data_IF_203158796468
#
_entry.id   IF_203158796468
#
_cell.length_a   1.000
_cell.length_b   1.000
_cell.length_c   1.000
_cell.angle_alpha   90.00
_cell.angle_beta   90.00
_cell.angle_gamma   90.00
#
_symmetry.space_group_name_H-M   'P 1'
#
loop_
_entity.id
_entity.type
_entity.pdbx_description
1 polymer ?
#
# COMPACT_ATOMS: atom_id res chain seq x y z
N UNK A 1 16.18 -11.21 -13.43
CA UNK A 1 15.12 -10.72 -12.70
C UNK A 1 14.72 -9.25 -13.62
N UNK A 2 13.32 -9.05 -14.10
CA UNK A 2 13.36 -7.53 -14.50
C UNK A 2 13.39 -6.57 -13.48
N UNK A 3 14.25 -5.54 -13.60
CA UNK A 3 14.24 -4.41 -12.35
C UNK A 3 12.72 -4.30 -11.81
N UNK A 4 12.44 -4.00 -11.00
CA UNK A 4 11.12 -3.68 -10.63
C UNK A 4 11.06 -1.87 -10.23
N UNK A 5 9.94 -1.30 -10.84
CA UNK A 5 10.00 0.17 -10.38
C UNK A 5 9.19 0.41 -9.45
N UNK A 6 9.71 -0.03 -7.99
CA UNK A 6 9.06 -0.11 -6.76
C UNK A 6 9.05 1.54 -6.36
N UNK A 7 10.44 2.22 -6.85
CA UNK A 7 11.00 3.82 -6.62
C UNK A 7 9.65 4.74 -7.11
N UNK A 8 9.00 4.07 -8.37
CA UNK A 8 8.21 4.61 -9.29
C UNK A 8 6.97 4.72 -8.15
N UNK A 9 6.77 4.08 -7.99
CA UNK A 9 5.15 3.86 -6.73
C UNK A 9 5.46 4.83 -5.40
N UNK A 10 6.76 4.63 -4.63
CA UNK A 10 7.32 5.78 -4.05
C UNK A 10 7.00 6.96 -4.24
N UNK A 11 7.73 7.22 -5.18
CA UNK A 11 7.68 8.89 -5.71
C UNK A 11 6.58 9.35 -6.02
N UNK A 12 5.02 8.53 -7.18
CA UNK A 12 3.92 8.88 -6.99
C UNK A 12 3.31 8.77 -5.63
N UNK A 13 3.54 8.52 -4.67
CA UNK A 13 2.74 8.45 -3.56
C UNK A 13 3.33 9.26 -2.67
N UNK A 14 4.89 9.51 -2.82
CA UNK A 14 5.15 10.83 -2.00
C UNK A 14 4.45 12.38 -2.88
N UNK A 15 4.20 12.09 -4.05
CA UNK A 15 3.79 13.77 -4.77
C UNK A 15 2.21 13.35 -3.98
N UNK A 16 1.30 12.24 -3.97
CA UNK A 16 0.24 12.55 -3.34
C UNK A 16 0.26 13.25 -2.03
N UNK A 17 0.88 12.99 -1.06
CA UNK A 17 1.00 13.23 -0.28
C UNK A 17 1.88 14.69 -0.48
N UNK A 18 2.73 15.03 -0.71
CA UNK A 18 3.32 16.73 -1.23
C UNK A 18 2.08 17.62 -1.39
N UNK A 19 1.05 17.01 -2.30
CA UNK A 19 0.02 17.80 -2.65
C UNK A 19 -1.18 17.97 -1.71
N UNK A 20 -1.07 17.02 -0.70
CA UNK A 20 -2.27 17.17 0.55
C UNK A 20 -1.37 17.98 1.52
N UNK A 21 -0.21 18.48 1.25
CA UNK A 21 0.84 19.43 2.09
C UNK A 21 1.06 18.22 3.49
N UNK A 22 1.16 17.22 3.14
CA UNK A 22 2.58 16.06 4.29
C UNK A 22 3.70 17.06 4.00
N UNK A 23 4.42 17.05 5.53
CA UNK A 23 5.74 18.57 5.37
C UNK A 23 6.63 16.90 6.03
N UNK A 24 6.30 16.20 6.85
CA UNK A 24 7.01 14.84 7.31
C UNK A 24 6.74 13.70 6.51
N UNK A 25 7.58 13.54 5.32
CA UNK A 25 7.89 12.56 4.30
C UNK A 25 9.32 12.28 4.50
N UNK A 26 9.54 10.95 4.84
CA UNK A 26 11.23 10.62 4.56
C UNK A 26 10.94 9.41 3.55
N UNK A 27 12.19 9.37 2.31
CA UNK A 27 11.97 8.10 1.63
C UNK A 27 13.38 7.83 1.62
N UNK A 28 13.38 5.94 1.61
CA UNK A 28 14.22 5.40 1.41
C UNK A 28 14.81 4.74 0.14
N UNK A 29 15.36 4.25 -0.66
CA UNK A 29 15.78 3.97 -1.89
C UNK A 29 16.98 2.96 -2.23
N UNK A 30 17.47 2.05 -2.16
CA UNK A 30 18.22 1.26 -2.66
C UNK A 30 19.55 1.38 -3.57
N UNK A 31 18.51 2.53 -4.58
CA UNK A 31 19.32 2.55 -5.65
C UNK A 31 20.77 3.73 -4.95
N UNK A 32 20.60 4.32 -4.17
CA UNK A 32 21.51 5.27 -2.72
C UNK A 32 21.07 6.18 -3.00
N UNK A 33 20.25 6.71 -3.71
CA UNK A 33 19.52 8.44 -4.31
C UNK A 33 19.21 9.16 -2.86
N UNK A 34 18.87 8.30 -2.03
CA UNK A 34 18.06 8.90 -0.48
C UNK A 34 19.25 9.01 0.49
N UNK A 35 19.00 9.72 1.24
CA UNK A 35 19.68 10.06 2.59
C UNK A 35 19.97 8.68 3.59
N UNK A 36 18.80 7.27 3.63
CA UNK A 36 18.76 6.45 4.72
C UNK A 36 18.52 5.39 3.08
N UNK A 37 18.85 4.55 3.70
CA UNK A 37 18.86 3.18 2.72
C UNK A 37 18.08 2.22 3.19
N UNK A 38 16.87 1.24 2.63
CA UNK A 38 16.12 0.58 3.20
C UNK A 38 16.32 -1.06 3.33
N UNK A 39 17.44 -0.38 4.63
CA UNK A 39 18.02 -1.91 5.19
C UNK A 39 16.88 -1.95 6.66
N UNK A 40 17.08 -2.78 7.57
CA UNK A 40 16.38 -3.02 8.62
C UNK A 40 16.71 -2.11 9.85
N UNK A 41 18.27 -1.98 9.93
CA UNK A 41 18.65 -0.96 10.99
C UNK A 41 17.55 0.20 10.65
N UNK A 42 18.30 1.02 9.38
CA UNK A 42 17.74 2.11 9.09
C UNK A 42 16.56 2.76 8.95
N UNK A 43 15.58 1.65 8.45
CA UNK A 43 14.14 1.61 8.63
C UNK A 43 13.85 1.72 10.20
N UNK A 44 14.15 0.77 10.65
CA UNK A 44 13.93 0.94 12.56
C UNK A 44 14.60 2.30 12.90
N UNK A 45 15.54 2.67 12.62
CA UNK A 45 15.85 4.02 12.96
C UNK A 45 15.18 5.13 13.00
N UNK A 46 14.52 5.33 11.26
CA UNK A 46 13.41 5.98 10.95
C UNK A 46 12.12 6.29 11.80
N UNK A 47 11.80 4.89 11.68
CA UNK A 47 10.18 4.92 12.47
C UNK A 47 10.31 5.67 13.86
N UNK A 48 11.76 4.95 14.69
CA UNK A 48 11.90 5.77 15.65
C UNK A 48 11.84 7.43 15.62
N UNK A 49 12.11 7.86 14.54
CA UNK A 49 13.06 9.18 14.61
C UNK A 49 11.36 9.90 14.61
N UNK A 50 10.73 9.45 13.86
CA UNK A 50 9.31 9.89 13.25
C UNK A 50 8.41 10.07 14.13
N UNK A 51 8.70 8.54 15.11
CA UNK A 51 7.25 8.61 16.29
C UNK A 51 7.82 10.18 17.26
N UNK A 52 9.34 10.45 17.52
CA UNK A 52 9.84 11.45 18.22
C UNK A 52 8.87 12.57 17.90
N UNK A 53 8.08 12.72 16.57
CA UNK A 53 8.05 14.53 15.94
C UNK A 53 6.85 14.49 16.04
N UNK A 54 5.40 13.11 16.02
CA UNK A 54 4.32 12.74 16.05
C UNK A 54 3.65 13.25 17.29
N UNK A 55 2.48 14.33 16.91
CA UNK A 55 1.38 14.73 18.00
C UNK A 55 0.55 14.01 18.53
N UNK A 56 -0.36 13.84 19.46
CA UNK A 56 -1.56 12.76 19.54
C UNK A 56 -2.62 12.98 18.20
N UNK A 57 -3.34 11.81 17.88
CA UNK A 57 -3.96 12.17 16.43
C UNK A 57 -3.57 12.53 15.04
N UNK A 58 -2.10 12.77 15.66
CA UNK A 58 -1.32 12.42 13.78
C UNK A 58 -1.39 11.39 13.19
N UNK A 59 -0.98 10.97 12.19
CA UNK A 59 -1.08 9.53 11.30
C UNK A 59 0.22 9.24 10.97
N UNK A 60 0.90 8.40 11.21
CA UNK A 60 2.20 7.69 10.57
C UNK A 60 1.43 6.73 9.60
N UNK A 61 2.22 6.69 8.38
CA UNK A 61 1.86 5.72 7.29
C UNK A 61 3.09 5.59 6.68
N UNK A 62 3.25 4.68 6.41
CA UNK A 62 4.13 3.66 6.08
C UNK A 62 3.97 2.87 4.31
N UNK A 63 4.66 3.27 3.98
CA UNK A 63 4.63 3.00 2.18
C UNK A 63 5.83 1.97 2.07
N UNK A 64 5.52 0.58 1.51
CA UNK A 64 6.87 0.11 1.15
C UNK A 64 6.20 -0.55 -0.57
N UNK A 65 7.08 -0.75 -1.34
CA UNK A 65 7.13 -1.27 -2.80
C UNK A 65 7.97 -2.27 -2.83
N UNK A 66 8.34 -3.32 -2.96
CA UNK A 66 9.28 -4.43 -3.11
C UNK A 66 8.93 -6.13 -2.78
N UNK A 67 9.96 -6.61 -3.07
CA UNK A 67 9.79 -8.08 -2.40
C UNK A 67 9.35 -8.36 -1.41
N UNK A 68 7.75 -9.07 -1.34
CA UNK A 68 7.78 -10.05 -0.27
C UNK A 68 7.90 -11.24 0.01
N UNK A 69 8.44 -11.86 1.30
CA UNK A 69 8.44 -13.18 1.47
C UNK A 69 7.84 -14.01 2.56
N UNK A 70 7.43 -15.35 2.81
CA UNK A 70 6.89 -15.66 3.67
C UNK A 70 7.95 -16.76 4.26
N UNK A 71 8.04 -16.89 6.10
CA UNK A 71 9.41 -17.74 6.55
C UNK A 71 8.36 -18.54 7.47
N UNK A 72 8.56 -20.46 7.94
CA UNK A 72 7.59 -20.87 8.43
C UNK A 72 7.80 -20.71 10.06
N UNK A 73 6.53 -20.03 10.55
CA UNK A 73 6.60 -20.27 11.95
C UNK A 73 5.59 -21.01 12.48
N UNK A 74 5.59 -22.14 13.45
CA UNK A 74 4.66 -22.56 14.11
C UNK A 74 3.99 -21.94 15.36
N UNK A 75 4.20 -20.84 15.33
CA UNK A 75 3.94 -19.86 16.63
C UNK A 75 2.87 -18.82 16.25
N UNK A 76 3.02 -18.67 14.65
CA UNK A 76 1.72 -18.24 14.00
C UNK A 76 0.96 -18.79 13.45
N UNK A 77 -0.48 -17.85 13.38
CA UNK A 77 -1.70 -18.27 13.14
C UNK A 77 -2.05 -19.75 12.08
N UNK A 78 -1.15 -18.90 10.94
CA UNK A 78 -1.78 -19.73 9.72
C UNK A 78 -0.05 -20.34 9.56
N UNK A 79 0.49 -20.60 10.77
CA UNK A 79 2.23 -21.23 10.37
C UNK A 79 3.13 -20.65 9.68
N UNK A 80 3.25 -19.06 9.16
CA UNK A 80 3.78 -18.48 8.06
C UNK A 80 3.29 -16.78 8.92
N UNK A 81 5.26 -16.44 9.07
CA UNK A 81 5.77 -15.17 9.16
C UNK A 81 5.54 -14.35 7.57
N UNK A 82 4.60 -12.94 7.56
CA UNK A 82 5.23 -12.35 6.40
C UNK A 82 6.25 -11.63 6.71
N UNK A 83 6.96 -11.66 5.33
CA UNK A 83 9.05 -10.58 5.44
C UNK A 83 8.49 -8.97 4.49
N UNK A 84 9.21 -8.46 4.99
CA UNK A 84 9.50 -7.42 3.51
C UNK A 84 10.89 -7.44 3.71
N UNK A 85 11.14 -7.81 2.16
CA UNK A 85 12.87 -8.02 1.88
C UNK A 85 13.12 -6.57 1.45
N UNK A 86 14.21 -6.35 2.81
CA UNK A 86 14.94 -5.17 2.88
C UNK A 86 16.36 -5.61 1.97
N UNK A 87 17.18 -4.71 1.72
CA UNK A 87 18.36 -4.50 1.63
C UNK A 87 19.42 -3.63 1.93
N UNK A 88 20.92 -4.46 2.77
CA UNK A 88 21.85 -3.56 3.03
C UNK A 88 22.73 -2.71 2.06
N UNK A 89 23.44 -1.58 2.46
CA UNK A 89 24.40 -0.72 1.85
C UNK A 89 25.25 -1.83 0.92
N UNK A 90 25.79 -2.68 1.35
CA UNK A 90 26.53 -3.73 0.74
C UNK A 90 25.93 -4.37 -0.27
N UNK A 91 24.65 -4.61 -0.41
CA UNK A 91 23.87 -5.13 -1.56
C UNK A 91 23.75 -6.93 -1.30
N UNK A 92 24.11 -6.91 0.38
CA UNK A 92 23.19 -8.36 0.55
C UNK A 92 21.50 -8.08 1.21
N UNK A 93 21.15 -9.55 1.31
CA UNK A 93 19.94 -9.34 1.75
C UNK A 93 19.59 -9.47 2.78
N UNK A 94 18.17 -8.55 3.76
CA UNK A 94 17.85 -8.75 4.91
C UNK A 94 16.73 -8.14 4.65
N UNK A 95 15.69 -8.37 6.23
CA UNK A 95 14.39 -8.85 5.80
C UNK A 95 13.77 -8.27 7.23
N UNK A 96 12.84 -7.69 7.30
CA UNK A 96 11.54 -7.09 7.94
C UNK A 96 10.56 -8.11 8.64
N UNK A 97 10.71 -8.72 9.68
CA UNK A 97 9.33 -9.66 9.72
C UNK A 97 8.45 -8.89 10.43
N UNK A 98 7.20 -9.30 9.84
CA UNK A 98 5.69 -8.51 10.58
C UNK A 98 5.54 -8.38 12.13
N UNK A 99 5.88 -9.24 12.79
CA UNK A 99 6.17 -8.92 14.31
C UNK A 99 7.04 -8.43 14.42
N UNK A 100 8.08 -7.73 14.23
CA UNK A 100 9.40 -7.01 14.39
C UNK A 100 8.52 -5.73 14.44
N UNK A 101 8.45 -5.59 12.93
CA UNK A 101 7.70 -3.97 12.61
C UNK A 101 6.29 -3.54 13.29
N UNK A 102 5.43 -4.62 13.56
CA UNK A 102 4.24 -4.22 14.76
C UNK A 102 4.72 -4.14 16.19
N UNK A 103 5.25 -4.81 16.67
CA UNK A 103 5.97 -4.73 17.61
C UNK A 103 6.74 -3.45 17.91
N UNK A 104 7.78 -3.15 17.18
CA UNK A 104 8.34 -1.70 17.02
C UNK A 104 7.21 -0.51 17.20
N UNK A 105 5.82 -0.59 15.93
CA UNK A 105 5.44 0.47 15.80
C UNK A 105 4.94 0.33 17.51
N UNK A 106 3.89 -0.79 17.82
CA UNK A 106 3.25 -0.53 18.99
C UNK A 106 3.93 0.06 20.19
N UNK A 107 5.66 0.16 20.27
CA UNK A 107 6.43 0.19 20.98
C UNK A 107 6.93 1.83 21.31
N UNK A 108 6.90 2.61 20.05
CA UNK A 108 6.99 3.46 19.88
C UNK A 108 6.30 5.07 19.71
N UNK A 109 5.06 4.57 18.72
CA UNK A 109 4.28 5.41 19.41
C UNK A 109 2.61 5.58 19.84
N UNK A 110 2.83 6.76 20.51
CA UNK A 110 1.70 6.34 21.74
C UNK A 110 0.02 5.90 21.02
N UNK A 111 -0.69 5.35 21.67
CA UNK A 111 -1.75 4.68 21.33
C UNK A 111 -2.76 5.40 20.56
N UNK A 112 -2.92 7.02 20.67
CA UNK A 112 -3.63 7.87 20.30
C UNK A 112 -2.69 8.09 18.42
N UNK A 113 -2.06 7.90 17.94
CA UNK A 113 -1.61 7.75 16.86
C UNK A 113 -2.39 7.14 15.95
N UNK A 114 -2.82 7.20 14.42
CA UNK A 114 -3.31 6.45 13.83
C UNK A 114 -2.40 5.95 12.64
N UNK A 115 -2.04 4.54 12.51
CA UNK A 115 -1.22 3.65 11.84
C UNK A 115 -1.81 3.59 10.47
N UNK A 116 -1.05 3.68 9.49
CA UNK A 116 -1.72 3.20 8.00
C UNK A 116 -0.06 2.94 7.52
N UNK A 117 -0.47 1.47 6.96
CA UNK A 117 0.59 0.39 6.35
C UNK A 117 -0.01 0.41 4.74
N UNK A 118 0.81 0.86 4.04
CA UNK A 118 0.60 0.36 2.11
C UNK A 118 1.55 -0.57 1.95
N UNK A 119 1.30 -1.72 1.73
CA UNK A 119 2.59 -2.43 0.94
C UNK A 119 2.33 -3.05 -0.22
N UNK A 120 2.73 -2.48 -1.40
CA UNK A 120 2.91 -3.25 -2.23
C UNK A 120 3.92 -4.12 -2.62
N UNK A 121 3.68 -5.50 -2.18
CA UNK A 121 4.34 -6.78 -2.17
C UNK A 121 3.64 -7.90 -2.54
N UNK A 122 4.27 -9.23 -2.84
CA UNK A 122 3.85 -10.00 -2.92
C UNK A 122 4.10 -10.58 -1.92
N UNK A 123 2.75 -11.85 -1.34
CA UNK A 123 2.49 -12.31 -0.09
C UNK A 123 2.56 -11.67 1.27
N UNK A 124 2.32 -10.50 1.01
CA UNK A 124 2.33 -9.61 2.06
C UNK A 124 0.79 -9.99 2.68
N UNK A 125 0.45 -10.49 2.79
CA UNK A 125 -1.26 -10.59 3.11
C UNK A 125 -1.55 -10.63 4.60
N UNK A 126 0.00 -10.80 5.45
CA UNK A 126 -0.11 -10.98 6.90
C UNK A 126 0.38 -9.12 7.65
N UNK A 127 0.91 -8.65 6.42
CA UNK A 127 1.40 -7.07 7.15
C UNK A 127 1.20 -6.58 8.15
N UNK A 128 1.87 -6.66 9.03
CA UNK A 128 1.56 -5.66 10.73
C UNK A 128 0.85 -6.90 11.57
N UNK A 129 0.80 -8.31 11.11
CA UNK A 129 -0.06 -9.29 12.21
C UNK A 129 -0.80 -8.40 13.27
N UNK A 130 -2.20 -8.05 12.10
CA UNK A 130 -3.04 -7.34 12.85
C UNK A 130 -4.19 -7.94 14.21
N UNK A 131 -3.91 -9.22 13.68
CA UNK A 131 -4.36 -10.16 14.52
C UNK A 131 -3.60 -10.69 15.84
N UNK A 132 -2.54 -10.10 15.99
CA UNK A 132 -2.29 -10.77 17.44
C UNK A 132 -2.44 -9.82 18.48
N UNK A 133 -2.71 -11.26 19.37
CA UNK A 133 -3.38 -10.57 20.55
C UNK A 133 -2.18 -9.96 21.51
N UNK A 134 -2.66 -8.66 21.92
CA UNK A 134 -1.62 -7.47 22.68
C UNK A 134 -0.54 -6.64 22.21
N UNK A 135 -0.82 -6.64 21.48
CA UNK A 135 0.33 -5.71 20.53
C UNK A 135 -0.44 -4.33 20.29
N UNK A 136 -1.63 -4.70 19.37
CA UNK A 136 -2.49 -3.54 18.90
C UNK A 136 -3.42 -2.90 19.85
N UNK A 137 -3.86 -3.58 21.32
CA UNK A 137 -4.99 -3.03 21.96
C UNK A 137 -6.23 -1.71 21.29
N UNK A 138 -6.36 -0.72 21.96
CA UNK A 138 -7.37 0.28 21.28
C UNK A 138 -6.39 1.16 20.31
N UNK A 139 -5.11 0.77 19.63
CA UNK A 139 -4.71 1.65 18.54
C UNK A 139 -5.55 1.44 17.32
N UNK A 140 -5.36 2.82 16.64
CA UNK A 140 -6.70 2.82 15.43
C UNK A 140 -5.26 2.57 14.33
N UNK A 141 -5.48 1.57 13.33
CA UNK A 141 -4.26 0.39 12.57
C UNK A 141 -5.23 -0.14 11.38
N UNK A 142 -4.51 0.23 10.02
CA UNK A 142 -5.10 -0.78 9.01
C UNK A 142 -3.77 -0.55 8.37
N UNK A 143 -3.67 -1.78 7.64
CA UNK A 143 -3.19 -2.26 6.99
C UNK A 143 -3.71 -2.06 5.41
N UNK A 144 -2.97 -1.69 4.44
CA UNK A 144 -3.82 -2.24 3.15
C UNK A 144 -2.81 -3.52 2.28
N UNK A 145 -2.45 -4.33 1.55
CA UNK A 145 -1.59 -5.33 0.91
C UNK A 145 -1.35 -5.52 -0.27
N UNK A 146 -1.06 -6.21 -1.00
CA UNK A 146 -1.53 -7.09 -2.15
C UNK A 146 -1.23 -8.04 -2.03
N UNK A 147 -1.97 -9.10 -2.60
CA UNK A 147 -2.72 -10.68 -2.14
C UNK A 147 -2.25 -11.37 -3.41
N UNK A 148 -1.09 -11.36 -4.04
CA UNK A 148 -1.11 -13.07 -4.61
C UNK A 148 0.38 -13.50 -5.07
N UNK A 149 0.43 -14.50 -5.12
CA UNK A 149 1.50 -15.33 -5.01
C UNK A 149 1.78 -15.72 -6.75
N UNK A 150 0.77 -15.11 -7.48
CA UNK A 150 1.59 -15.83 -9.13
C UNK A 150 2.41 -14.53 -9.40
N UNK A 151 1.83 -13.19 -9.81
CA UNK A 151 2.21 -12.34 -10.51
C UNK A 151 2.02 -11.15 -10.22
N UNK A 152 1.68 -10.42 -8.57
CA UNK A 152 1.56 -9.25 -8.76
C UNK A 152 2.65 -8.16 -8.87
N UNK A 153 3.65 -8.60 -9.36
CA UNK A 153 4.48 -7.58 -9.99
C UNK A 153 4.63 -7.78 -11.76
N UNK A 154 3.38 -8.16 -12.32
CA UNK A 154 3.44 -6.92 -13.35
C UNK A 154 3.31 -5.72 -13.25
N UNK A 155 4.74 -5.66 -13.32
CA UNK A 155 5.25 -3.96 -13.57
C UNK A 155 4.26 -3.57 -14.87
N UNK A 156 3.67 -3.13 -15.13
CA UNK A 156 2.87 -2.54 -15.97
C UNK A 156 3.55 -1.02 -16.79
N UNK A 157 4.78 -1.26 -16.22
CA UNK A 157 5.97 -0.22 -17.23
C UNK A 157 5.58 0.89 -16.11
N UNK A 158 4.44 1.24 -15.12
CA UNK A 158 4.42 2.26 -14.68
C UNK A 158 4.19 1.84 -13.20
N UNK A 159 4.94 0.79 -12.64
CA UNK A 159 4.83 0.89 -11.25
C UNK A 159 3.29 -0.83 -10.58
N UNK A 160 3.66 -0.73 -9.60
CA UNK A 160 2.51 -2.33 -8.60
C UNK A 160 1.21 -1.63 -8.88
N UNK A 161 0.13 -3.00 -9.17
CA UNK A 161 -1.00 -2.55 -9.30
C UNK A 161 -1.85 -1.68 -7.97
N UNK A 162 -1.64 -2.43 -6.70
CA UNK A 162 -2.10 -1.87 -5.96
C UNK A 162 -2.00 -0.29 -5.60
N UNK A 163 -0.76 0.21 -6.23
CA UNK A 163 -0.11 1.56 -6.10
C UNK A 163 -1.22 2.13 -7.28
N UNK A 164 -1.07 1.41 -8.39
CA UNK A 164 -1.85 2.09 -9.40
C UNK A 164 -3.61 2.24 -9.01
N UNK A 165 -3.80 1.65 -8.61
CA UNK A 165 -5.48 1.22 -7.86
C UNK A 165 -5.77 2.03 -6.90
N UNK A 166 -5.07 2.38 -6.09
CA UNK A 166 -4.84 3.46 -5.37
C UNK A 166 -4.95 4.65 -5.37
N UNK A 167 -3.89 5.14 -6.65
CA UNK A 167 -3.59 6.41 -7.24
C UNK A 167 -4.95 6.90 -8.21
N UNK A 168 -5.68 5.59 -8.83
CA UNK A 168 -6.91 5.83 -10.09
C UNK A 168 -7.68 6.67 -8.73
N UNK A 169 -8.33 5.80 -7.70
CA UNK A 169 -8.96 6.33 -7.04
C UNK A 169 -9.25 7.53 -6.06
N UNK A 170 -7.71 8.17 -6.23
CA UNK A 170 -7.22 9.03 -5.21
C UNK A 170 -7.18 10.49 -6.31
N UNK A 171 -7.14 9.91 -7.65
CA UNK A 171 -7.17 10.71 -8.56
C UNK A 171 -8.87 11.17 -9.37
N UNK A 172 -9.84 10.75 -8.67
CA UNK A 172 -11.10 11.05 -9.15
C UNK A 172 -11.44 12.51 -8.29
N UNK A 173 -12.17 13.06 -9.14
CA UNK A 173 -12.23 14.82 -8.28
C UNK A 173 -13.44 14.58 -7.08
N UNK A 174 -14.32 13.49 -7.12
CA UNK A 174 -15.72 13.52 -5.91
C UNK A 174 -14.51 13.06 -4.68
N UNK A 175 -13.51 11.83 -5.24
CA UNK A 175 -12.27 11.42 -4.07
C UNK A 175 -11.51 12.52 -3.20
N UNK A 176 -11.33 13.52 -4.09
CA UNK A 176 -10.65 14.48 -3.55
C UNK A 176 -11.52 15.61 -3.03
N UNK A 177 -12.52 15.92 -3.46
CA UNK A 177 -13.79 16.34 -2.54
C UNK A 177 -13.95 16.12 -1.65
N UNK A 178 -14.20 14.74 -1.19
CA UNK A 178 -14.60 14.14 0.03
C UNK A 178 -13.34 14.31 1.14
N UNK A 179 -12.04 13.87 0.35
CA UNK A 179 -10.57 13.85 1.40
C UNK A 179 -10.62 15.09 2.28
N UNK A 180 -11.13 16.39 0.96
CA UNK A 180 -10.65 17.97 1.73
C UNK A 180 -11.90 17.78 2.79
N UNK A 181 -12.26 17.39 3.16
CA UNK A 181 -13.99 17.47 4.00
C UNK A 181 -13.25 16.55 5.15
N UNK A 182 -12.66 15.18 5.03
CA UNK A 182 -12.51 14.22 5.92
C UNK A 182 -13.28 13.32 5.78
N UNK A 183 -14.12 13.22 4.76
CA UNK A 183 -15.27 12.47 5.05
C UNK A 183 -15.29 11.01 3.92
N UNK A 184 -13.68 10.75 3.54
CA UNK A 184 -13.10 9.53 3.00
C UNK A 184 -12.31 8.56 3.73
N UNK A 185 -12.82 7.44 4.26
CA UNK A 185 -12.22 6.40 5.85
C UNK A 185 -11.38 5.59 4.37
N UNK A 186 -10.80 4.82 5.19
CA UNK A 186 -9.67 3.95 4.57
C UNK A 186 -10.74 2.58 3.88
N UNK A 187 -11.61 2.80 4.84
CA UNK A 187 -12.51 1.19 4.09
C UNK A 187 -12.83 2.15 2.88
N UNK A 188 -13.44 2.68 2.96
CA UNK A 188 -13.92 3.80 1.14
C UNK A 188 -12.95 3.73 0.12
N UNK A 189 -11.70 3.98 0.79
CA UNK A 189 -10.59 3.94 -0.69
C UNK A 189 -10.53 2.59 -1.36
N UNK A 190 -10.11 1.30 0.47
CA UNK A 190 -10.06 0.36 -0.40
C UNK A 190 -11.32 -0.28 -1.35
N UNK A 191 -12.44 -0.42 -1.00
CA UNK A 191 -13.37 -0.84 -1.66
C UNK A 191 -13.39 -0.10 -3.05
N UNK A 192 -13.20 0.88 -3.42
CA UNK A 192 -12.61 1.02 -4.77
C UNK A 192 -11.58 0.63 -5.34
N UNK A 193 -10.53 0.60 -4.55
CA UNK A 193 -9.61 -0.09 -4.90
C UNK A 193 -9.85 -1.37 -5.53
N UNK A 194 -10.54 -2.25 -5.32
CA UNK A 194 -10.91 -3.49 -5.43
C UNK A 194 -11.31 -3.62 -7.01
N UNK A 195 -12.51 -2.46 -7.39
CA UNK A 195 -13.09 -2.30 -8.59
C UNK A 195 -12.05 -1.69 -9.62
N UNK A 196 -10.53 -1.49 -9.27
CA UNK A 196 -9.91 -1.26 -10.15
C UNK A 196 -8.73 -1.91 -10.17
N UNK A 197 -8.41 -3.32 -9.35
CA UNK A 197 -7.95 -4.34 -9.41
C UNK A 197 -7.90 -5.32 -10.67
N UNK A 198 -6.93 -5.53 -11.38
CA UNK A 198 -7.07 -6.92 -12.30
C UNK A 198 -8.07 -7.89 -11.70
N UNK A 199 -8.73 -8.99 -12.63
CA UNK A 199 -9.43 -10.45 -12.36
C UNK A 199 -8.46 -11.27 -13.03
N UNK A 200 -8.43 -12.28 -12.19
CA UNK A 200 -7.25 -13.17 -11.92
C UNK A 200 -7.97 -13.85 -13.02
N UNK A 201 -9.23 -13.80 -13.44
CA UNK A 201 -9.40 -14.70 -15.01
C UNK A 201 -9.14 -13.89 -16.46
N UNK A 202 -7.94 -12.99 -16.68
CA UNK A 202 -7.64 -12.42 -17.81
C UNK A 202 -6.18 -12.38 -17.93
N UNK A 203 -5.62 -14.15 -17.48
CA UNK A 203 -4.76 -14.32 -17.93
C UNK A 203 -4.76 -15.22 -19.36
N UNK A 204 -5.13 -14.22 -20.54
CA UNK A 204 -4.98 -15.28 -21.96
C UNK A 204 -4.99 -13.93 -22.95
N UNK A 205 -3.77 -13.85 -23.60
CA UNK A 205 -3.61 -13.18 -24.91
C UNK A 205 -2.97 -11.91 -25.05
N UNK A 206 -1.73 -11.31 -24.67
CA UNK A 206 -0.99 -10.24 -25.26
C UNK A 206 -0.52 -11.22 -26.61
N UNK A 207 -1.58 -11.24 -27.77
CA UNK A 207 -0.82 -11.26 -28.75
C UNK A 207 0.04 -10.01 -29.26
N UNK A 208 0.76 -10.86 -30.02
CA UNK A 208 2.53 -10.25 -30.36
C UNK A 208 1.38 -9.16 -31.35
N UNK A 209 1.50 -8.45 -31.36
CA UNK A 209 0.71 -7.28 -32.58
C UNK A 209 2.28 -6.69 -33.40
N UNK A 210 2.32 -6.73 -34.63
CA UNK A 210 3.66 -6.88 -35.82
C UNK A 210 3.74 -5.38 -35.57
N UNK A 211 4.98 -5.15 -35.45
CA UNK A 211 4.90 -3.84 -36.14
C UNK A 211 5.17 -3.21 -37.45
N UNK A 212 4.09 -2.66 -37.53
CA UNK A 212 4.29 -1.87 -39.03
C UNK A 212 4.74 -0.33 -38.92
N UNK A 213 5.66 -0.56 -39.18
CA UNK A 213 6.81 1.01 -39.39
C UNK A 213 5.68 1.65 -40.90
N UNK A 214 4.27 2.83 -40.66
CA UNK A 214 4.13 3.95 -41.46
C UNK A 214 3.67 4.99 -40.97
N UNK A 215 4.60 5.87 -41.05
CA UNK A 215 4.21 7.69 -40.72
C UNK A 215 3.07 7.89 -41.07
N UNK A 216 1.82 8.58 -40.03
CA UNK A 216 1.45 10.19 -40.81
C UNK A 216 1.11 10.52 -39.38
N UNK A 217 1.19 12.17 -39.42
CA UNK A 217 0.30 13.38 -38.85
C UNK A 217 -1.05 12.80 -38.65
N UNK A 218 -1.85 13.68 -37.63
CA UNK A 218 -2.88 14.31 -37.09
C UNK A 218 -3.20 14.74 -35.97
N UNK A 219 -3.82 15.79 -35.08
CA UNK A 219 -4.20 16.21 -34.12
C UNK A 219 -5.89 15.52 -33.97
N UNK A 220 -5.69 14.98 -32.23
CA UNK A 220 -6.98 14.64 -31.61
C UNK A 220 -6.82 14.89 -30.33
N UNK A 221 -7.09 15.73 -29.87
CA UNK A 221 -7.41 15.84 -28.03
C UNK A 221 -8.27 14.71 -27.79
N UNK A 222 -7.82 13.46 -27.20
CA UNK A 222 -8.91 12.95 -26.09
C UNK A 222 -8.95 13.29 -24.82
N UNK A 223 -9.82 14.44 -24.65
CA UNK A 223 -10.65 14.21 -23.38
C UNK A 223 -11.10 12.68 -23.23
N UNK A 224 -10.21 12.18 -22.14
CA UNK A 224 -10.86 11.17 -21.13
C UNK A 224 -12.26 11.43 -20.53
N UNK A 225 -13.68 11.37 -20.97
CA UNK A 225 -14.54 11.73 -20.18
C UNK A 225 -14.29 10.45 -18.98
N UNK A 226 -14.32 11.41 -18.09
CA UNK A 226 -14.38 10.52 -16.42
C UNK A 226 -16.19 10.86 -16.65
N UNK A 227 -16.43 9.74 -16.88
CA UNK A 227 -18.08 8.98 -16.07
C UNK A 227 -18.41 9.26 -15.11
N UNK A 228 -18.22 10.05 -14.19
CA UNK A 228 -18.76 10.27 -12.75
C UNK A 228 -20.06 9.33 -12.32
N UNK A 229 -20.58 9.19 -13.43
CA UNK A 229 -22.07 7.87 -12.90
C UNK A 229 -22.38 7.26 -12.21
N UNK A 230 -21.85 6.75 -11.74
CA UNK A 230 -21.38 5.31 -10.64
C UNK A 230 -21.66 5.14 -9.59
N UNK A 231 -21.66 6.40 -8.92
CA UNK A 231 -21.90 6.52 -7.53
C UNK A 231 -22.59 7.00 -6.51
N UNK A 232 -23.72 7.20 -7.32
CA UNK A 232 -24.92 8.24 -6.38
C UNK A 232 -25.55 7.00 -5.17
N UNK A 233 -24.49 5.39 -5.49
CA UNK A 233 -26.26 4.32 -4.54
C UNK A 233 -25.18 4.33 -3.27
N UNK A 234 -23.89 3.59 -3.29
CA UNK A 234 -23.50 2.84 -2.26
C UNK A 234 -22.65 3.23 -1.41
N UNK A 235 -22.97 3.64 0.19
CA UNK A 235 -21.79 2.76 1.13
C UNK A 235 -21.74 1.01 1.42
N UNK A 236 -20.53 1.54 0.27
CA UNK A 236 -20.53 -0.31 0.26
C UNK A 236 -20.14 -0.92 1.86
N UNK A 237 -20.55 -1.54 2.51
CA UNK A 237 -20.63 -2.49 3.42
C UNK A 237 -19.16 -3.47 3.01
N UNK A 238 -18.33 -3.26 3.65
CA UNK A 238 -17.36 -4.77 3.74
C UNK A 238 -17.25 -5.15 5.19
N UNK A 239 -17.84 -5.98 5.00
CA UNK A 239 -18.16 -7.26 6.36
C UNK A 239 -16.18 -7.77 6.71
N UNK A 240 -15.90 -7.62 7.57
CA UNK A 240 -14.47 -7.93 7.47
C UNK A 240 -14.24 -9.40 7.49
N UNK A 241 -14.81 -9.77 6.20
CA UNK A 241 -14.73 -11.53 6.09
C UNK A 241 -13.55 -11.75 4.92
N UNK A 242 -12.90 -12.93 5.36
CA UNK A 242 -11.78 -13.59 4.30
C UNK A 242 -11.88 -13.00 2.78
N UNK A 243 -10.82 -12.50 1.87
CA UNK A 243 -10.81 -12.12 0.87
C UNK A 243 -11.79 -13.28 0.41
N UNK A 244 -12.37 -12.14 -1.11
CA UNK A 244 -13.11 -13.24 -1.84
C UNK A 244 -12.82 -14.18 -2.50
N UNK A 245 -12.90 -14.93 -3.45
CA UNK A 245 -11.95 -15.46 -4.10
C UNK A 245 -12.06 -15.27 -5.47
N UNK A 246 -10.38 -14.85 -5.88
CA UNK A 246 -10.58 -13.79 -7.13
C UNK A 246 -9.72 -12.15 -6.43
N UNK A 247 -9.51 -11.62 -5.04
CA UNK A 247 -9.50 -10.79 -4.56
C UNK A 247 -8.03 -10.55 -4.34
N UNK A 248 -7.15 -9.22 -5.34
CA UNK A 248 -5.60 -9.32 -4.96
C UNK A 248 -5.24 -8.12 -4.39
N UNK A 249 -5.99 -7.92 -3.28
CA UNK A 249 -5.42 -6.97 -2.42
C UNK A 249 -6.32 -7.10 -1.15
N UNK A 250 -5.64 -7.02 -0.34
CA UNK A 250 -5.97 -7.08 1.30
C UNK A 250 -6.28 -6.30 2.61
N UNK A 251 -7.10 -5.69 3.07
CA UNK A 251 -7.13 -4.78 4.17
C UNK A 251 -7.42 -5.37 5.73
N UNK A 252 -6.48 -5.07 6.33
CA UNK A 252 -6.56 -6.04 7.34
C UNK A 252 -6.59 -4.74 9.19
N UNK A 253 -7.04 -5.25 10.04
CA UNK A 253 -6.82 -4.46 11.53
C UNK A 253 -6.73 -4.95 12.58
N UNK A 254 -6.60 -4.60 13.31
CA UNK A 254 -6.92 -5.06 15.11
C UNK A 254 -8.00 -5.43 15.10
N UNK A 255 -8.86 -6.48 16.03
CA UNK A 255 -10.01 -6.47 16.54
C UNK A 255 -10.66 -5.26 17.67
N UNK A 256 -11.63 -4.83 17.26
CA UNK A 256 -12.43 -3.51 17.90
C UNK A 256 -11.16 -2.30 17.29
N UNK A 257 -10.53 -2.43 16.28
CA UNK A 257 -10.56 -1.38 15.16
C UNK A 257 -11.94 -1.31 14.18
N UNK A 258 -12.20 -0.23 13.89
CA UNK A 258 -12.96 0.11 12.66
C UNK A 258 -12.76 0.74 11.67
N UNK A 259 -11.96 0.55 10.18
CA UNK A 259 -11.55 1.25 9.14
C UNK A 259 -12.90 1.93 8.41
N UNK A 260 -13.81 1.70 9.07
CA UNK A 260 -14.90 2.63 8.34
C UNK A 260 -14.77 3.92 8.88
N UNK A 261 -14.66 4.11 10.22
CA UNK A 261 -14.27 5.45 10.93
C UNK A 261 -12.98 5.77 11.51
N UNK A 262 -12.05 5.17 10.37
CA UNK A 262 -10.60 6.05 10.07
C UNK A 262 -10.51 6.66 8.99
N UNK A 263 -10.62 8.16 8.72
CA UNK A 263 -10.30 9.15 7.69
C UNK A 263 -9.03 8.41 7.11
N UNK A 264 -8.91 8.46 5.17
CA UNK A 264 -8.17 8.02 5.03
C UNK A 264 -7.21 9.32 4.86
N UNK A 265 -5.35 9.06 4.94
CA UNK A 265 -4.56 9.96 5.37
C UNK A 265 -4.48 10.57 4.25
N UNK A 266 -3.96 11.71 3.80
CA UNK A 266 -3.83 13.22 2.97
C UNK A 266 -4.62 12.81 1.89
#
# INVERSE_FOLDING_TARGET
ESPLNCVVDAERLCDVARQAKVKDVVKMYDTGDTEKFPCKAEVEEEIRAIAKRCQPHDYFVLSYSGHGANQENEDAQNGLDSLLCLRTRSGEDDFMVDDDLAGLISEVFPPTIRVLVLADACHSAGVLDCDTPGIWGKRKVCALSGCQDTQCSVDTGDGGAMTNALLKVLGRQKVKALRRKRQVSVQYIFNRMVQFMPDDDEDEEQEDEPSTDEEEDDDESGEVEDSDEDDEGEVDPITGEEPDEGQTINLSWPGGCDPSKICFPF
#
